data_IF_492291763025
#
_entry.id   IF_492291763025
#
_cell.length_a   1.000
_cell.length_b   1.000
_cell.length_c   1.000
_cell.angle_alpha   90.00
_cell.angle_beta   90.00
_cell.angle_gamma   90.00
#
_symmetry.space_group_name_H-M   'P 1'
#
loop_
_entity.id
_entity.type
_entity.pdbx_description
1 polymer ?
#
# COMPACT_ATOMS: atom_id res chain seq x y z
N UNK A 1 22.42 19.74 16.89
CA UNK A 1 22.35 18.23 16.77
C UNK A 1 21.25 17.74 15.54
N UNK A 2 20.60 17.77 14.44
CA UNK A 2 19.53 17.35 13.67
C UNK A 2 19.06 16.02 13.87
N UNK A 3 18.26 15.56 13.92
CA UNK A 3 17.71 14.44 14.66
C UNK A 3 17.78 13.07 13.40
N UNK A 4 18.21 12.28 13.79
CA UNK A 4 18.37 11.44 13.05
C UNK A 4 17.16 10.61 11.46
N UNK A 5 15.49 11.33 12.31
CA UNK A 5 14.52 11.31 11.42
C UNK A 5 14.75 12.70 10.63
N UNK A 6 15.09 14.00 11.59
CA UNK A 6 15.12 15.16 10.13
C UNK A 6 16.44 15.22 9.19
N UNK A 7 17.54 14.05 9.67
CA UNK A 7 18.23 13.47 8.51
C UNK A 7 17.72 13.32 7.44
N UNK A 8 16.77 11.81 7.44
CA UNK A 8 16.11 11.03 6.35
C UNK A 8 15.19 12.33 5.68
N UNK A 9 14.52 12.72 6.55
CA UNK A 9 13.63 13.54 5.73
C UNK A 9 13.85 14.55 4.53
N UNK A 10 14.95 15.31 4.66
CA UNK A 10 15.95 16.24 3.89
C UNK A 10 16.06 15.20 2.95
N UNK A 11 17.26 13.83 3.12
CA UNK A 11 17.88 13.09 2.18
C UNK A 11 16.59 12.77 1.14
N UNK A 12 15.24 12.25 1.54
CA UNK A 12 14.21 11.97 0.58
C UNK A 12 13.15 12.63 0.42
N UNK A 13 13.53 14.18 0.48
CA UNK A 13 12.46 15.16 0.07
C UNK A 13 10.79 14.67 0.39
N UNK A 14 11.08 14.47 1.79
CA UNK A 14 9.74 13.94 2.12
C UNK A 14 9.43 15.04 3.41
N UNK A 15 7.94 15.24 2.47
CA UNK A 15 7.23 16.71 3.10
C UNK A 15 6.76 16.07 4.91
N UNK A 16 6.45 14.75 4.84
CA UNK A 16 6.67 14.22 6.40
C UNK A 16 6.64 13.01 6.71
N UNK A 17 7.06 12.13 7.77
CA UNK A 17 6.52 11.24 8.40
C UNK A 17 7.27 10.59 9.34
N UNK A 18 6.64 9.39 10.23
CA UNK A 18 6.57 9.21 11.39
C UNK A 18 7.04 7.72 11.61
N UNK A 19 7.62 7.27 12.69
CA UNK A 19 8.24 6.33 12.99
C UNK A 19 7.21 5.71 14.25
N UNK A 20 7.00 4.23 14.14
CA UNK A 20 6.46 3.40 15.13
C UNK A 20 7.06 2.13 15.88
N UNK A 21 7.50 2.31 16.96
CA UNK A 21 8.42 0.96 17.08
C UNK A 21 7.22 0.39 18.18
N UNK A 22 7.04 -0.96 18.06
CA UNK A 22 5.91 -1.87 18.96
C UNK A 22 7.27 -2.99 19.18
N UNK A 23 6.62 -3.59 20.39
CA UNK A 23 7.39 -4.47 21.02
C UNK A 23 6.89 -5.82 20.59
N UNK A 24 7.00 -7.51 20.47
CA UNK A 24 6.39 -8.40 20.23
C UNK A 24 5.26 -8.51 20.82
N UNK A 25 4.83 -8.02 21.90
CA UNK A 25 3.26 -7.91 22.49
C UNK A 25 2.75 -7.27 21.53
N UNK A 26 2.77 -6.01 20.66
CA UNK A 26 2.23 -5.00 20.06
C UNK A 26 1.89 -3.75 20.78
N UNK A 27 2.73 -3.99 21.95
CA UNK A 27 2.79 -2.20 22.39
C UNK A 27 4.09 -1.76 22.25
N UNK A 28 3.29 -0.13 22.39
CA UNK A 28 3.88 0.90 21.61
C UNK A 28 5.43 1.05 22.29
N UNK A 29 6.28 1.35 22.41
CA UNK A 29 7.93 1.61 22.59
C UNK A 29 8.43 2.87 22.55
N UNK A 30 7.57 3.34 20.81
CA UNK A 30 8.31 4.52 20.51
C UNK A 30 7.08 5.00 19.48
N UNK A 31 7.03 6.44 19.46
CA UNK A 31 5.90 6.75 18.45
C UNK A 31 6.32 8.40 18.18
N UNK A 32 7.40 8.52 16.67
CA UNK A 32 7.50 9.89 17.18
C UNK A 32 7.50 10.59 15.12
N UNK A 33 7.24 11.83 14.91
CA UNK A 33 6.75 12.28 13.95
C UNK A 33 8.35 13.18 13.55
N UNK A 34 8.51 13.48 11.99
CA UNK A 34 9.65 14.14 11.83
C UNK A 34 9.29 15.58 11.94
N UNK A 35 8.40 16.00 12.06
CA UNK A 35 7.99 17.67 12.08
C UNK A 35 8.00 17.89 14.17
N UNK A 36 8.39 19.01 14.22
CA UNK A 36 8.85 19.79 15.35
C UNK A 36 7.07 19.83 15.69
N UNK A 37 6.78 19.31 16.96
CA UNK A 37 5.45 19.80 17.54
C UNK A 37 4.98 21.41 16.94
N UNK A 38 5.62 21.78 17.34
CA UNK A 38 5.66 23.48 17.38
C UNK A 38 5.89 23.94 16.19
N UNK A 39 5.44 23.47 14.88
CA UNK A 39 6.13 24.24 13.50
C UNK A 39 4.81 24.37 13.15
N UNK A 40 4.35 25.77 12.80
CA UNK A 40 3.19 26.17 11.94
C UNK A 40 2.55 25.29 11.02
N UNK A 41 1.40 25.10 10.91
CA UNK A 41 0.38 24.31 10.19
C UNK A 41 0.03 22.78 9.88
N UNK A 42 1.54 22.15 10.01
CA UNK A 42 1.00 20.04 10.79
C UNK A 42 2.25 19.85 11.56
N UNK A 43 2.39 20.73 12.46
CA UNK A 43 3.47 19.44 14.05
C UNK A 43 2.64 19.14 14.43
N UNK A 44 1.76 19.55 14.87
CA UNK A 44 0.29 19.33 15.75
C UNK A 44 0.00 17.99 14.94
N UNK A 45 -0.09 17.56 13.91
CA UNK A 45 -0.56 15.91 13.41
C UNK A 45 0.09 14.90 13.74
N UNK A 46 -0.75 14.13 14.49
CA UNK A 46 0.46 12.45 14.84
C UNK A 46 -0.30 11.90 13.38
N UNK A 47 1.22 11.85 12.17
CA UNK A 47 1.32 10.92 11.39
C UNK A 47 1.21 9.31 11.69
N UNK A 48 1.17 8.96 12.71
CA UNK A 48 0.99 7.64 13.18
C UNK A 48 -0.40 7.05 13.10
N UNK A 49 -0.98 7.98 13.57
CA UNK A 49 -2.42 8.01 14.02
C UNK A 49 -3.17 8.60 13.19
N UNK A 50 -3.07 9.46 12.23
CA UNK A 50 -3.79 9.95 11.14
C UNK A 50 -4.15 9.06 9.60
N UNK A 51 -5.10 9.34 9.64
CA UNK A 51 -6.18 7.98 8.45
C UNK A 51 -5.44 8.38 7.17
N UNK A 52 -4.90 7.96 6.42
CA UNK A 52 -3.91 8.09 4.77
C UNK A 52 -3.66 7.41 3.72
N UNK A 53 -3.71 7.61 2.93
CA UNK A 53 -4.30 6.58 1.64
C UNK A 53 -3.15 5.26 1.90
N UNK A 54 -3.04 4.03 1.94
CA UNK A 54 -1.94 2.69 1.99
C UNK A 54 -1.35 2.69 1.13
N UNK A 55 -1.30 3.46 -0.65
CA UNK A 55 -0.54 3.09 -1.68
C UNK A 55 -0.19 1.76 -1.45
N UNK A 56 0.83 0.69 -2.08
CA UNK A 56 1.18 0.02 -2.22
C UNK A 56 1.68 -0.99 -0.59
N UNK A 57 0.98 -0.30 -0.11
CA UNK A 57 1.13 -1.22 1.47
C UNK A 57 0.14 -1.87 1.83
N UNK A 58 -0.98 -1.74 0.95
CA UNK A 58 -2.18 -2.67 0.49
C UNK A 58 -1.65 -3.69 0.24
N UNK A 59 -0.98 -4.29 -0.60
CA UNK A 59 -0.67 -5.09 -1.94
C UNK A 59 -0.44 -6.40 -1.16
N UNK A 60 0.06 -7.02 -0.16
CA UNK A 60 0.57 -8.10 0.77
C UNK A 60 -0.73 -8.33 1.28
N UNK A 61 -1.91 -7.65 1.94
CA UNK A 61 -2.92 -7.91 2.54
C UNK A 61 -4.00 -8.75 1.25
N UNK A 62 -3.82 -7.54 -0.43
CA UNK A 62 -4.75 -7.91 -0.97
C UNK A 62 -4.11 -9.95 -1.49
N UNK A 63 -2.71 -9.61 -2.29
CA UNK A 63 -2.35 -10.81 -2.45
C UNK A 63 -2.27 -12.08 -1.33
N UNK A 64 -2.55 -11.86 0.14
CA UNK A 64 -2.92 -12.70 0.78
C UNK A 64 -4.35 -13.27 0.73
N UNK A 65 -5.39 -12.51 0.96
CA UNK A 65 -7.07 -12.90 0.31
C UNK A 65 -6.98 -13.28 -0.96
N UNK A 66 -6.43 -12.92 -1.96
CA UNK A 66 -6.43 -13.37 -3.83
C UNK A 66 -5.77 -15.22 -3.14
N UNK A 67 -4.75 -14.94 -2.66
CA UNK A 67 -4.12 -16.96 -2.38
C UNK A 67 -4.60 -17.49 -1.62
N UNK A 68 -5.77 -16.62 -0.56
CA UNK A 68 -6.57 -18.12 0.03
C UNK A 68 -7.98 -18.48 -0.75
N UNK A 69 -8.60 -17.28 -1.63
CA UNK A 69 -9.90 -17.43 -2.13
C UNK A 69 -9.57 -18.04 -3.41
N UNK A 70 -8.70 -17.75 -4.39
CA UNK A 70 -8.71 -18.15 -5.45
C UNK A 70 -7.75 -19.68 -5.12
N UNK A 71 -7.25 -19.89 -4.11
CA UNK A 71 -6.21 -21.13 -3.92
C UNK A 71 -5.12 -20.93 -4.97
N UNK A 72 -4.52 -19.87 -5.02
CA UNK A 72 -3.64 -19.63 -5.47
C UNK A 72 -1.97 -19.81 -4.65
N UNK A 73 -1.25 -19.74 -5.21
CA UNK A 73 -0.05 -19.80 -4.75
C UNK A 73 1.20 -18.79 -5.29
N UNK A 74 2.20 -18.12 -4.60
CA UNK A 74 3.10 -17.50 -5.00
C UNK A 74 3.84 -17.77 -6.99
N UNK A 75 3.57 -18.70 -7.20
CA UNK A 75 3.95 -19.41 -8.60
C UNK A 75 2.97 -19.73 -9.60
N UNK A 76 1.62 -18.53 -9.23
CA UNK A 76 0.68 -18.77 -9.65
C UNK A 76 0.90 -17.62 -10.95
N UNK A 77 0.38 -17.28 -12.40
CA UNK A 77 0.74 -16.69 -13.33
C UNK A 77 0.05 -15.67 -13.47
N UNK A 78 0.21 -14.68 -13.48
CA UNK A 78 -0.88 -13.50 -13.93
C UNK A 78 0.03 -12.79 -14.80
N UNK A 79 -1.14 -11.71 -16.38
CA UNK A 79 -0.43 -11.15 -17.50
C UNK A 79 -0.19 -9.83 -16.51
N UNK A 80 1.02 -8.92 -16.86
CA UNK A 80 1.21 -7.72 -17.03
C UNK A 80 0.93 -6.96 -18.20
N UNK A 81 -0.07 -6.17 -18.46
CA UNK A 81 -0.49 -5.64 -20.24
C UNK A 81 -1.32 -4.93 -19.64
N UNK A 82 -1.71 -4.01 -20.40
CA UNK A 82 -2.47 -3.14 -21.04
C UNK A 82 -4.22 -3.67 -20.47
N UNK A 83 -4.60 -2.86 -19.73
CA UNK A 83 -6.04 -3.40 -18.80
C UNK A 83 -6.68 -1.90 -19.08
N UNK A 84 -8.10 -2.02 -19.21
CA UNK A 84 -9.22 -0.96 -19.05
C UNK A 84 -10.48 -1.61 -18.24
N UNK A 85 -11.16 -0.93 -17.31
CA UNK A 85 -12.00 -1.19 -16.33
C UNK A 85 -12.84 -0.23 -16.82
N UNK A 86 -14.39 -0.73 -17.40
CA UNK A 86 -15.40 0.26 -17.17
C UNK A 86 -16.28 0.57 -15.35
N UNK A 87 -15.93 1.84 -14.97
CA UNK A 87 -16.41 2.15 -13.74
C UNK A 87 -17.73 2.63 -14.17
N UNK A 88 -18.14 3.41 -15.29
CA UNK A 88 -19.74 3.65 -15.32
C UNK A 88 -19.35 3.83 -17.23
N UNK A 89 -20.90 5.09 -17.55
CA UNK A 89 -20.40 4.84 -18.89
C UNK A 89 -19.92 5.78 -19.43
N UNK A 90 -19.40 6.76 -18.48
CA UNK A 90 -18.13 7.90 -19.10
C UNK A 90 -16.81 7.79 -18.60
N UNK A 91 -16.78 6.69 -17.55
CA UNK A 91 -15.23 6.87 -16.77
C UNK A 91 -14.96 5.56 -17.02
N UNK A 92 -13.49 5.75 -17.32
CA UNK A 92 -12.50 4.29 -17.81
C UNK A 92 -11.70 4.57 -16.96
N UNK A 93 -11.19 3.38 -16.23
CA UNK A 93 -10.30 3.42 -15.28
C UNK A 93 -9.33 2.46 -15.90
N UNK A 94 -7.50 2.99 -16.21
CA UNK A 94 -6.54 2.33 -17.14
C UNK A 94 -4.99 2.14 -16.39
N UNK A 95 -5.17 1.20 -15.39
CA UNK A 95 -3.88 1.10 -14.35
C UNK A 95 -2.45 0.86 -15.14
N UNK A 96 -1.81 1.91 -14.33
CA UNK A 96 0.02 1.66 -15.13
C UNK A 96 0.40 1.53 -14.12
N UNK A 97 1.55 0.73 -14.51
CA UNK A 97 2.67 0.33 -13.63
C UNK A 97 3.31 1.85 -13.35
N UNK A 98 4.26 1.77 -12.61
CA UNK A 98 4.70 2.82 -11.94
C UNK A 98 6.21 3.08 -13.30
N UNK A 99 6.80 2.33 -13.25
CA UNK A 99 7.66 2.41 -14.85
C UNK A 99 7.12 2.69 -16.12
N UNK A 100 5.68 2.53 -15.98
CA UNK A 100 5.36 3.14 -16.84
C UNK A 100 5.26 1.90 -18.54
N UNK A 101 6.03 0.72 -18.49
CA UNK A 101 5.75 -0.76 -18.35
C UNK A 101 5.48 -1.65 -18.03
N UNK A 102 5.20 -2.59 -19.01
CA UNK A 102 4.50 -4.28 -19.18
C UNK A 102 5.44 -5.25 -18.89
N UNK A 103 4.64 -6.32 -18.36
CA UNK A 103 6.16 -7.23 -18.18
C UNK A 103 5.66 -8.71 -18.69
N UNK A 104 4.65 -8.80 -19.18
CA UNK A 104 4.01 -9.71 -19.76
C UNK A 104 3.43 -11.06 -18.72
N UNK A 105 3.78 -12.12 -19.00
CA UNK A 105 3.32 -13.23 -18.15
C UNK A 105 4.47 -13.21 -16.33
N UNK A 106 4.16 -12.80 -15.05
CA UNK A 106 5.05 -12.85 -14.22
C UNK A 106 4.42 -13.92 -13.25
N UNK A 107 4.94 -14.04 -12.00
CA UNK A 107 4.55 -14.97 -10.94
C UNK A 107 3.53 -13.82 -10.36
N UNK A 108 3.32 -14.54 -8.86
CA UNK A 108 2.46 -13.38 -7.94
C UNK A 108 3.49 -12.78 -7.26
N UNK A 109 4.20 -13.75 -6.81
CA UNK A 109 5.59 -13.12 -5.87
C UNK A 109 6.40 -12.18 -6.81
N UNK A 110 6.00 -12.43 -8.32
CA UNK A 110 7.07 -11.34 -8.70
C UNK A 110 6.42 -9.94 -9.08
N UNK A 111 5.44 -10.16 -9.09
CA UNK A 111 4.28 -8.94 -9.11
C UNK A 111 3.92 -8.22 -7.89
N UNK A 112 4.24 -9.18 -6.65
CA UNK A 112 3.87 -8.27 -5.39
C UNK A 112 5.20 -7.95 -4.96
N UNK A 113 6.56 -8.35 -5.47
CA UNK A 113 8.00 -8.54 -4.95
C UNK A 113 8.70 -7.08 -5.57
N UNK A 114 7.63 -7.06 -7.13
CA UNK A 114 8.41 -5.83 -7.80
C UNK A 114 7.22 -4.66 -7.92
N UNK A 115 6.29 -5.09 -7.19
CA UNK A 115 5.05 -3.71 -6.75
C UNK A 115 4.23 -3.44 -7.93
N UNK A 116 4.33 -4.26 -8.49
CA UNK A 116 3.66 -4.08 -9.82
C UNK A 116 1.60 -3.68 -9.97
N UNK A 117 1.70 -2.58 -10.36
CA UNK A 117 0.04 -1.93 -10.33
C UNK A 117 -0.59 -3.07 -11.08
N UNK A 118 -0.85 -3.06 -12.13
CA UNK A 118 -1.59 -3.90 -13.18
C UNK A 118 -2.20 -5.19 -12.70
N UNK A 119 -0.84 -5.90 -12.36
CA UNK A 119 -1.69 -7.15 -11.69
C UNK A 119 -2.10 -7.10 -10.07
N UNK A 120 -2.14 -6.20 -10.00
CA UNK A 120 -2.66 -5.75 -8.31
C UNK A 120 -4.22 -5.76 -8.35
N UNK A 121 -4.31 -4.74 -9.68
CA UNK A 121 -5.61 -4.33 -9.69
C UNK A 121 -6.52 -5.71 -10.52
N UNK A 122 -5.72 -6.08 -11.09
CA UNK A 122 -6.24 -7.27 -12.18
C UNK A 122 -6.64 -8.40 -10.86
N UNK A 123 -5.76 -8.65 -10.01
CA UNK A 123 -6.15 -9.36 -8.78
C UNK A 123 -7.47 -9.04 -8.06
N UNK A 124 -7.50 -7.98 -7.75
CA UNK A 124 -8.88 -7.16 -6.75
C UNK A 124 -9.68 -7.49 -7.80
N UNK A 125 -10.06 -7.23 -8.84
CA UNK A 125 -10.90 -6.84 -9.77
C UNK A 125 -11.40 -8.63 -9.69
N UNK A 126 -10.52 -9.79 -9.52
CA UNK A 126 -10.97 -11.53 -9.69
C UNK A 126 -11.59 -11.72 -8.47
N UNK A 127 -10.87 -11.43 -7.11
CA UNK A 127 -11.18 -11.74 -5.96
C UNK A 127 -12.69 -10.71 -5.28
N UNK A 128 -12.94 -9.54 -6.28
CA UNK A 128 -13.93 -9.02 -5.88
C UNK A 128 -13.70 -7.76 -4.91
N UNK A 129 -14.05 -6.52 -4.58
CA UNK A 129 -13.81 -5.48 -3.79
C UNK A 129 -14.25 -5.42 -2.78
N UNK A 130 -15.46 -5.83 -2.80
CA UNK A 130 -16.31 -5.84 -1.66
C UNK A 130 -15.87 -7.00 -0.46
N UNK A 131 -15.54 -8.00 -1.57
CA UNK A 131 -14.98 -9.49 -0.01
C UNK A 131 -13.80 -8.83 0.02
N UNK A 132 -12.72 -8.28 -0.45
CA UNK A 132 -11.43 -7.65 -0.13
C UNK A 132 -12.00 -6.52 1.09
N UNK A 133 -12.92 -5.61 0.94
CA UNK A 133 -13.20 -4.77 1.94
C UNK A 133 -13.56 -5.19 3.25
N UNK A 134 -14.20 -5.98 2.82
CA UNK A 134 -14.78 -7.35 4.00
C UNK A 134 -13.70 -8.32 4.57
N UNK A 135 -12.60 -8.49 4.06
CA UNK A 135 -11.58 -8.85 5.18
C UNK A 135 -10.46 -8.29 5.72
N UNK A 136 -10.04 -7.20 4.68
CA UNK A 136 -9.34 -5.53 5.32
C UNK A 136 -9.94 -4.98 7.06
N UNK A 137 -11.37 -5.10 6.99
CA UNK A 137 -12.61 -5.26 8.37
C UNK A 137 -12.48 -5.99 9.25
N UNK A 138 -12.25 -7.31 9.05
CA UNK A 138 -12.27 -8.44 9.77
C UNK A 138 -10.72 -8.01 10.55
N UNK A 139 -9.62 -8.04 9.59
CA UNK A 139 -8.12 -7.14 10.02
C UNK A 139 -8.43 -6.36 11.08
N UNK A 140 -9.49 -4.95 11.51
CA UNK A 140 -9.00 -4.11 12.30
C UNK A 140 -8.52 -3.30 11.65
N UNK A 141 -8.01 -3.00 10.12
CA UNK A 141 -7.35 -2.16 9.72
C UNK A 141 -8.05 -1.16 9.10
N UNK A 142 -7.92 -0.05 9.94
CA UNK A 142 -8.98 1.44 9.49
C UNK A 142 -7.75 1.98 8.46
N UNK A 143 -8.57 2.04 7.13
CA UNK A 143 -7.84 3.50 6.91
C UNK A 143 -8.45 4.84 6.25
#
# INVERSE_FOLDING_TARGET
MISSSEHYRQQMQMEDCCVLVLDAAGEVRSMNTCRPFYEKEQGMVNGCLSKRQTGSAIKPFLYLFAMNALQYTGGTKIVDEPVSYYLDEEHIYSPKNFSLSYHGEVSLADALGNSFNVPAVKLLHEVGIEEFIAFINQLRLCF
#
